data_IF_140361096600
#
_entry.id   IF_140361096600
#
_cell.length_a   1.000
_cell.length_b   1.000
_cell.length_c   1.000
_cell.angle_alpha   90.00
_cell.angle_beta   90.00
_cell.angle_gamma   90.00
#
_symmetry.space_group_name_H-M   'P 1'
#
loop_
_entity.id
_entity.type
_entity.pdbx_description
1 polymer ?
#
# COMPACT_ATOMS: atom_id res chain seq x y z
N UNK A 1 -4.91 -12.96 0.56
CA UNK A 1 -4.33 -11.63 0.53
C UNK A 1 -5.14 -10.44 -0.23
N UNK A 2 -5.95 -10.01 0.43
CA UNK A 2 -6.66 -8.75 -0.41
C UNK A 2 -5.63 -7.48 -0.37
N UNK A 3 -4.83 -7.09 -1.47
CA UNK A 3 -3.94 -5.93 -1.70
C UNK A 3 -4.73 -5.18 -1.90
N UNK A 4 -4.27 -3.57 -1.46
CA UNK A 4 -4.66 -2.30 -1.32
C UNK A 4 -5.38 -1.97 -3.32
N UNK A 5 -4.38 -2.84 -4.21
CA UNK A 5 -4.35 -1.98 -5.37
C UNK A 5 -5.83 -2.05 -6.09
N UNK A 6 -6.07 -1.30 -7.09
CA UNK A 6 -6.94 -1.37 -7.64
C UNK A 6 -7.29 -2.38 -8.43
N UNK A 7 -8.56 -2.63 -9.31
CA UNK A 7 -9.29 -3.55 -10.10
C UNK A 7 -10.22 -3.35 -10.89
N UNK A 8 -9.47 -2.33 -11.66
CA UNK A 8 -9.90 -1.63 -12.94
C UNK A 8 -9.42 -1.46 -14.48
N UNK A 9 -9.58 -1.55 -14.93
CA UNK A 9 -8.93 -1.15 -16.49
C UNK A 9 -8.27 -0.04 -16.68
N UNK A 10 -8.82 1.00 -16.09
CA UNK A 10 -8.36 2.43 -15.96
C UNK A 10 -7.32 2.97 -15.52
N UNK A 11 -6.76 2.16 -14.37
CA UNK A 11 -5.77 2.31 -14.19
C UNK A 11 -4.86 1.47 -13.49
N UNK A 12 -4.02 0.44 -14.97
CA UNK A 12 -3.30 -0.42 -14.52
C UNK A 12 -2.10 -0.43 -13.85
N UNK A 13 -1.34 0.47 -13.11
CA UNK A 13 -0.31 1.14 -12.47
C UNK A 13 -0.79 1.13 -11.28
N UNK A 14 -2.11 0.95 -10.87
CA UNK A 14 -2.71 1.00 -9.55
C UNK A 14 -3.58 -0.43 -9.25
N UNK A 15 -2.96 -1.47 -10.11
CA UNK A 15 -3.60 -2.67 -10.27
C UNK A 15 -2.28 -3.56 -9.72
N UNK A 16 -0.95 -3.17 -9.76
CA UNK A 16 0.23 -3.47 -9.32
C UNK A 16 0.29 -3.08 -7.92
N UNK A 17 2.11 -3.75 -7.28
CA UNK A 17 2.03 -3.33 -5.64
C UNK A 17 3.76 -2.31 -6.73
N UNK A 18 3.86 -1.37 -5.87
CA UNK A 18 5.44 -0.61 -6.62
C UNK A 18 5.73 -0.78 -5.76
N UNK A 19 7.06 -0.94 -5.99
CA UNK A 19 8.62 -1.12 -4.91
C UNK A 19 9.39 0.19 -5.24
N UNK A 20 9.77 0.57 -4.33
CA UNK A 20 10.87 2.21 -4.39
C UNK A 20 11.33 2.02 -3.22
N UNK A 21 13.04 2.11 -3.37
CA UNK A 21 13.39 1.83 -2.05
C UNK A 21 13.06 0.82 -1.32
N UNK A 22 13.33 1.07 0.06
CA UNK A 22 13.06 -0.22 0.91
C UNK A 22 11.34 -0.09 0.83
N UNK A 23 10.54 0.34 -0.03
CA UNK A 23 9.09 0.51 0.11
C UNK A 23 8.50 -0.28 -0.66
N UNK A 24 7.27 -0.84 -0.20
CA UNK A 24 6.33 -1.29 -1.19
C UNK A 24 4.60 -0.63 -1.13
N UNK A 25 4.42 -0.16 -1.96
CA UNK A 25 2.77 0.86 -2.29
C UNK A 25 1.89 0.45 -2.87
N UNK A 26 0.54 0.07 -2.56
CA UNK A 26 -0.83 -0.06 -3.30
C UNK A 26 -1.74 0.64 -2.80
N UNK A 27 -2.21 1.11 -3.82
CA UNK A 27 -3.41 2.17 -4.15
C UNK A 27 -4.55 1.83 -4.79
N UNK A 28 -5.70 2.09 -4.59
CA UNK A 28 -7.09 1.87 -5.53
C UNK A 28 -7.63 3.38 -5.58
N UNK A 29 -7.06 4.56 -5.15
CA UNK A 29 -6.97 5.85 -5.39
C UNK A 29 -8.03 6.20 -4.26
N UNK A 30 -8.36 5.50 -3.10
CA UNK A 30 -9.57 5.71 -1.76
C UNK A 30 -8.59 5.45 -0.96
N UNK A 31 -7.51 4.17 -0.63
CA UNK A 31 -6.65 3.92 0.47
C UNK A 31 -5.09 4.06 -0.33
N UNK A 32 -4.57 3.95 0.43
CA UNK A 32 -2.88 4.26 0.00
C UNK A 32 -2.59 3.17 1.40
N UNK A 33 -1.47 2.10 0.79
CA UNK A 33 -1.04 1.07 1.88
C UNK A 33 0.47 1.33 1.42
N UNK A 34 1.62 1.87 2.34
CA UNK A 34 3.01 1.62 2.30
C UNK A 34 3.91 0.73 3.30
N UNK A 35 4.21 -0.15 3.31
CA UNK A 35 5.00 -1.16 3.98
C UNK A 35 6.45 -1.10 3.55
N UNK A 36 7.28 -1.20 4.85
CA UNK A 36 8.91 -1.12 4.84
C UNK A 36 8.72 -2.48 4.19
N UNK A 37 9.51 -3.03 3.27
CA UNK A 37 10.09 -4.35 2.54
C UNK A 37 10.56 -5.40 3.97
N UNK A 38 11.98 -4.59 4.18
CA UNK A 38 12.51 -5.65 5.40
C UNK A 38 11.82 -6.17 6.54
N UNK A 39 10.60 -5.63 6.98
CA UNK A 39 9.78 -5.57 8.05
C UNK A 39 9.12 -6.70 7.84
N UNK A 40 8.03 -6.77 6.48
CA UNK A 40 7.13 -7.39 6.20
C UNK A 40 7.64 -9.03 5.06
N UNK A 41 8.93 -8.73 4.77
CA UNK A 41 9.67 -9.74 4.18
C UNK A 41 10.57 -10.44 4.56
N UNK A 42 11.08 -11.58 3.96
CA UNK A 42 12.22 -12.04 4.70
C UNK A 42 13.33 -11.66 3.50
N UNK A 43 13.34 -10.84 2.84
CA UNK A 43 13.90 -10.41 1.73
C UNK A 43 15.81 -9.47 1.94
N UNK A 44 16.54 -10.22 1.27
CA UNK A 44 17.94 -9.57 1.91
C UNK A 44 18.05 -8.30 0.72
N UNK A 45 18.58 -7.25 1.34
CA UNK A 45 19.20 -5.86 1.04
C UNK A 45 19.44 -5.60 -1.06
N UNK A 46 20.09 -7.07 -1.33
CA UNK A 46 20.33 -7.35 -2.80
C UNK A 46 18.74 -7.38 -3.02
N UNK A 47 18.35 -8.89 -2.94
CA UNK A 47 16.99 -8.55 -3.48
C UNK A 47 15.88 -7.73 -3.78
N UNK A 48 16.05 -6.54 -2.25
CA UNK A 48 15.14 -5.55 -2.14
C UNK A 48 15.72 -4.29 -3.19
N UNK A 49 16.95 -4.04 -3.60
CA UNK A 49 17.45 -3.17 -4.68
C UNK A 49 17.04 -3.78 -5.61
N UNK A 50 16.78 -5.15 -6.02
CA UNK A 50 16.96 -5.69 -7.60
C UNK A 50 15.14 -5.22 -7.42
N UNK A 51 14.47 -5.03 -6.60
CA UNK A 51 12.74 -4.23 -6.57
C UNK A 51 12.41 -2.83 -7.23
N UNK A 52 13.95 -2.27 -6.68
CA UNK A 52 13.61 -1.16 -6.54
C UNK A 52 13.00 -0.35 -8.55
N UNK A 53 11.87 0.55 -8.12
CA UNK A 53 10.97 0.98 -9.44
C UNK A 53 10.40 -0.18 -10.22
N UNK A 54 10.38 -0.86 -9.86
CA UNK A 54 9.25 -2.30 -10.17
C UNK A 54 7.97 -2.18 -10.22
N UNK A 55 7.53 -2.52 -10.79
CA UNK A 55 5.67 -2.93 -10.71
C UNK A 55 5.64 -3.85 -10.73
N UNK A 56 5.12 -4.85 -9.72
CA UNK A 56 4.12 -6.42 -10.06
C UNK A 56 2.26 -6.16 -10.08
N UNK A 57 2.25 -7.05 -10.75
CA UNK A 57 0.62 -7.00 -10.82
C UNK A 57 0.53 -8.08 -9.62
N UNK A 58 -0.97 -7.10 -9.37
CA UNK A 58 -1.35 -7.67 -7.68
C UNK A 58 -1.83 -9.54 -8.17
N UNK A 59 -2.17 -9.88 -9.10
CA UNK A 59 -2.31 -11.17 -9.27
C UNK A 59 -1.44 -12.22 -9.06
N UNK A 60 -0.04 -11.34 -9.97
CA UNK A 60 1.07 -12.30 -9.78
C UNK A 60 1.98 -11.94 -8.16
N UNK A 61 1.21 -10.71 -7.66
CA UNK A 61 2.08 -10.85 -5.84
C UNK A 61 1.28 -12.05 -5.21
N UNK A 62 0.07 -12.55 -5.75
CA UNK A 62 -1.11 -13.00 -4.58
C UNK A 62 -0.51 -14.27 -4.98
N UNK A 63 -0.22 -15.02 -6.55
CA UNK A 63 0.19 -16.22 -6.95
C UNK A 63 1.84 -16.43 -6.34
N UNK A 64 2.53 -15.30 -6.00
CA UNK A 64 4.04 -15.56 -5.55
C UNK A 64 4.37 -15.86 -4.48
N UNK A 65 3.03 -15.49 -3.35
CA UNK A 65 2.96 -15.81 -1.77
C UNK A 65 2.71 -17.51 -1.66
N UNK A 66 2.53 -18.39 -2.54
CA UNK A 66 2.37 -19.92 -2.57
C UNK A 66 3.28 -20.37 -2.73
N UNK A 67 4.38 -19.96 -3.03
CA UNK A 67 6.36 -20.16 -3.49
C UNK A 67 6.88 -20.44 -1.94
N UNK A 68 7.80 -21.15 -1.85
CA UNK A 68 8.89 -21.27 -0.70
C UNK A 68 9.91 -20.27 -0.75
N UNK A 69 10.37 -20.42 -2.11
CA UNK A 69 11.75 -19.37 -2.53
C UNK A 69 11.07 -18.54 -3.51
N UNK A 70 12.14 -17.53 -3.52
CA UNK A 70 11.99 -16.55 -4.70
C UNK A 70 13.46 -15.92 -4.96
N UNK A 71 13.42 -15.77 -6.43
CA UNK A 71 14.47 -15.12 -6.97
C UNK A 71 14.08 -13.74 -7.53
N UNK A 72 15.01 -12.13 -7.56
CA UNK A 72 14.77 -11.56 -8.32
C UNK A 72 15.53 -10.97 -9.38
N UNK A 73 15.33 -10.73 -10.59
CA UNK A 73 15.60 -11.09 -12.14
C UNK A 73 15.41 -9.71 -12.55
N UNK A 74 16.23 -8.95 -13.95
CA UNK A 74 15.63 -8.05 -14.31
C UNK A 74 14.25 -7.99 -14.97
N UNK A 75 13.75 -8.95 -15.19
CA UNK A 75 12.59 -8.78 -16.25
C UNK A 75 11.40 -9.21 -14.83
N UNK A 76 11.60 -9.74 -13.80
CA UNK A 76 10.32 -10.57 -13.40
C UNK A 76 11.26 -11.49 -11.91
N UNK A 77 9.79 -12.20 -11.22
CA UNK A 77 10.42 -13.12 -10.39
C UNK A 77 10.44 -14.42 -10.61
N UNK A 78 11.23 -15.10 -10.55
CA UNK A 78 11.22 -16.78 -10.48
C UNK A 78 10.82 -17.13 -8.85
N UNK A 79 10.20 -18.07 -8.74
CA UNK A 79 9.51 -18.80 -7.65
C UNK A 79 9.68 -20.07 -7.33
N UNK A 80 10.17 -21.03 -6.33
CA UNK A 80 10.53 -22.33 -6.54
C UNK A 80 9.12 -22.86 -5.52
N UNK A 81 8.78 -24.05 -5.50
CA UNK A 81 8.21 -25.01 -4.58
C UNK A 81 8.04 -26.15 -4.89
N UNK A 82 8.97 -26.97 -3.64
CA UNK A 82 9.72 -28.62 -4.56
C UNK A 82 9.67 -28.94 -6.10
N UNK A 83 8.77 -29.31 -6.43
CA UNK A 83 8.77 -29.10 -8.53
C UNK A 83 8.17 -27.94 -9.15
N UNK A 84 7.29 -27.44 -8.81
CA UNK A 84 6.86 -26.20 -9.14
C UNK A 84 7.77 -24.62 -9.38
N UNK A 85 7.78 -24.46 -10.51
CA UNK A 85 8.10 -23.30 -10.94
C UNK A 85 7.46 -21.80 -11.54
N UNK A 86 7.43 -20.73 -11.09
CA UNK A 86 6.89 -19.92 -11.96
C UNK A 86 7.49 -19.06 -12.10
N UNK A 87 7.28 -18.09 -13.08
CA UNK A 87 8.44 -16.62 -13.60
C UNK A 87 7.05 -15.75 -13.66
N UNK A 88 7.45 -14.83 -13.10
CA UNK A 88 5.94 -13.83 -12.74
C UNK A 88 6.99 -12.21 -13.20
N UNK A 89 6.56 -11.98 -14.47
CA UNK A 89 6.72 -10.48 -15.37
C UNK A 89 6.63 -8.98 -14.30
N UNK A 90 7.56 -8.15 -14.47
CA UNK A 90 7.24 -6.90 -13.80
C UNK A 90 6.41 -6.17 -15.00
N UNK A 91 5.06 -5.46 -14.61
CA UNK A 91 4.90 -4.65 -15.77
C UNK A 91 5.45 -3.80 -16.62
N UNK A 92 5.22 -3.35 -17.71
CA UNK A 92 5.59 -2.55 -18.91
C UNK A 92 6.20 -1.63 -18.10
N UNK A 93 8.01 -1.05 -18.22
CA UNK A 93 8.68 0.08 -17.71
C UNK A 93 8.17 1.34 -17.95
N UNK A 94 7.80 1.85 -18.75
CA UNK A 94 6.71 3.25 -19.34
C UNK A 94 5.64 3.11 -18.26
N UNK A 95 4.87 2.54 -17.74
CA UNK A 95 3.59 2.03 -16.68
C UNK A 95 4.19 2.58 -15.57
N UNK A 96 3.73 4.27 -15.33
CA UNK A 96 4.09 5.22 -14.09
C UNK A 96 3.11 4.84 -12.59
N UNK A 97 3.96 4.56 -11.81
CA UNK A 97 2.70 4.46 -10.56
C UNK A 97 2.50 5.95 -10.13
N UNK A 98 0.98 6.30 -9.45
CA UNK A 98 1.19 7.58 -8.91
C UNK A 98 2.48 7.96 -7.93
N UNK A 99 2.79 9.47 -7.27
CA UNK A 99 3.64 9.38 -6.62
C UNK A 99 2.90 9.34 -4.84
N UNK A 100 2.66 8.26 -4.75
CA UNK A 100 2.33 8.07 -3.42
C UNK A 100 2.97 8.35 -2.36
N UNK A 101 4.23 8.40 -2.41
CA UNK A 101 4.96 9.24 -1.22
C UNK A 101 4.81 10.39 -1.21
N UNK A 102 4.83 11.11 -2.23
CA UNK A 102 4.95 12.58 -2.10
C UNK A 102 3.13 12.66 -1.50
N UNK A 103 2.15 12.06 -1.94
CA UNK A 103 0.62 11.88 -1.34
C UNK A 103 0.54 11.28 0.35
N UNK A 104 1.25 11.02 0.86
CA UNK A 104 1.98 9.99 2.15
C UNK A 104 1.86 11.54 2.68
N UNK A 105 3.60 12.00 2.37
CA UNK A 105 3.98 13.45 3.00
C UNK A 105 3.08 14.51 3.41
N UNK A 106 2.42 14.95 2.26
CA UNK A 106 1.59 16.15 1.80
C UNK A 106 0.84 15.79 3.13
N UNK A 107 0.12 14.90 3.47
CA UNK A 107 -0.87 14.33 4.61
C UNK A 107 -0.28 14.56 5.61
N UNK A 108 0.80 13.80 5.97
CA UNK A 108 1.89 13.61 7.05
C UNK A 108 2.19 15.05 7.78
N UNK A 109 2.59 16.05 7.01
CA UNK A 109 2.86 17.54 7.24
C UNK A 109 1.25 18.50 7.36
N UNK A 110 0.81 17.59 7.40
CA UNK A 110 -0.85 18.60 7.82
C UNK A 110 -0.84 18.58 9.43
N UNK A 111 -1.33 19.85 9.79
CA UNK A 111 -1.83 19.91 11.84
C UNK A 111 -2.85 18.97 11.93
N UNK A 112 -2.90 17.75 12.52
CA UNK A 112 -4.15 17.27 13.35
C UNK A 112 -5.12 18.41 13.98
N UNK A 113 -6.48 17.41 13.83
CA UNK A 113 -7.47 18.03 13.90
C UNK A 113 -8.27 17.16 15.22
N UNK A 114 -8.80 18.09 16.31
CA UNK A 114 -9.48 17.36 16.94
C UNK A 114 -10.48 16.39 16.43
N UNK A 115 -10.84 15.22 16.98
CA UNK A 115 -11.23 13.99 16.66
C UNK A 115 -12.81 14.64 15.86
N UNK A 116 -13.04 14.57 14.94
CA UNK A 116 -14.14 15.12 13.92
C UNK A 116 -15.30 13.80 13.44
N UNK A 117 -16.27 14.48 13.39
CA UNK A 117 -17.15 13.37 12.90
C UNK A 117 -17.26 13.19 11.54
N UNK A 118 -16.75 11.58 11.23
CA UNK A 118 -16.37 11.42 9.68
C UNK A 118 -17.54 10.75 9.04
N UNK A 119 -17.66 10.67 7.44
CA UNK A 119 -17.88 9.70 7.08
C UNK A 119 -17.19 8.80 6.10
N UNK A 120 -17.17 7.44 6.65
CA UNK A 120 -16.54 7.00 5.55
C UNK A 120 -17.05 5.21 5.07
N UNK A 121 -16.22 4.69 3.87
CA UNK A 121 -16.61 3.34 3.13
C UNK A 121 -16.24 2.26 4.33
N UNK A 122 -17.01 1.37 4.95
CA UNK A 122 -16.46 0.09 6.05
C UNK A 122 -15.29 -0.95 5.50
N UNK A 123 -15.97 -0.67 4.09
CA UNK A 123 -15.19 -1.56 3.11
C UNK A 123 -13.52 -1.58 2.74
N UNK A 124 -13.55 -0.37 3.13
CA UNK A 124 -11.68 0.28 2.84
C UNK A 124 -11.19 0.18 4.32
N UNK A 125 -11.28 -0.20 5.31
CA UNK A 125 -10.95 -0.35 6.62
C UNK A 125 -10.89 -1.77 6.34
N UNK A 126 -11.64 -2.95 6.09
CA UNK A 126 -11.43 -4.37 6.40
C UNK A 126 -10.03 -4.51 4.68
N UNK A 127 -9.97 -4.06 4.20
CA UNK A 127 -9.22 -3.75 2.99
C UNK A 127 -7.49 -3.33 3.87
N UNK A 128 -7.54 -2.15 4.87
CA UNK A 128 -6.29 -1.75 4.87
C UNK A 128 -6.28 -2.27 6.24
N UNK A 129 -6.83 -3.32 6.88
CA UNK A 129 -6.54 -4.58 8.36
C UNK A 129 -5.78 -5.68 7.40
N UNK A 130 -6.05 -5.48 6.20
CA UNK A 130 -5.30 -6.88 5.41
C UNK A 130 -4.37 -6.65 4.20
N UNK A 131 -3.86 -4.91 5.03
CA UNK A 131 -2.83 -4.59 3.51
C UNK A 131 -1.95 -3.98 4.65
N UNK A 132 -2.28 -3.75 5.21
CA UNK A 132 -1.23 -2.81 6.38
C UNK A 132 -0.59 -3.62 7.23
N UNK A 133 0.88 -3.79 7.04
CA UNK A 133 1.56 -4.93 7.68
C UNK A 133 1.36 -4.45 9.50
N UNK A 134 0.97 -5.11 10.05
CA UNK A 134 1.58 -5.46 11.64
C UNK A 134 -0.07 -3.74 12.05
N UNK A 135 -0.85 -4.07 11.52
CA UNK A 135 -2.22 -2.61 11.84
C UNK A 135 -3.48 -3.70 12.76
N UNK A 136 -3.43 -4.95 13.31
CA UNK A 136 -4.18 -5.12 14.32
C UNK A 136 -4.48 -3.52 15.51
N UNK A 137 -3.53 -3.19 15.86
CA UNK A 137 -3.11 -1.93 16.60
C UNK A 137 -2.64 -0.97 15.77
N UNK A 138 -3.70 0.66 16.07
CA UNK A 138 -2.75 1.35 15.10
C UNK A 138 -3.17 2.87 15.84
N UNK A 139 -2.76 3.84 15.22
CA UNK A 139 -2.67 4.97 15.70
C UNK A 139 -3.57 5.74 14.77
N UNK A 140 -4.85 6.20 14.56
CA UNK A 140 -5.51 7.36 13.57
C UNK A 140 -5.11 8.47 14.08
N UNK A 141 -4.72 8.94 12.78
CA UNK A 141 -4.30 10.41 12.86
C UNK A 141 -5.41 11.43 11.94
N UNK A 142 -6.42 12.55 12.41
CA UNK A 142 -7.39 13.31 11.35
C UNK A 142 -6.35 14.57 11.19
N UNK A 143 -6.95 14.53 10.09
CA UNK A 143 -6.60 16.26 9.43
C UNK A 143 -7.37 16.85 8.84
N UNK A 144 -8.45 16.67 8.76
CA UNK A 144 -9.96 17.35 8.67
C UNK A 144 -11.20 16.37 8.17
N UNK A 145 -12.43 16.78 8.34
CA UNK A 145 -13.70 15.99 8.14
C UNK A 145 -13.88 15.53 6.74
N UNK A 146 -13.05 15.99 5.74
CA UNK A 146 -12.92 15.35 4.27
C UNK A 146 -11.43 15.01 3.81
N UNK A 147 -10.46 15.48 5.01
CA UNK A 147 -9.43 14.99 4.64
C UNK A 147 -9.03 13.68 5.01
N UNK A 148 -7.49 12.91 4.30
CA UNK A 148 -7.28 11.33 4.80
C UNK A 148 -7.04 11.45 6.29
N UNK A 149 -7.63 10.31 6.58
CA UNK A 149 -7.16 9.78 7.76
C UNK A 149 -5.31 9.12 7.97
N UNK A 150 -5.11 9.00 8.57
CA UNK A 150 -3.28 8.22 8.79
C UNK A 150 -3.31 7.05 9.60
N UNK A 151 -3.20 5.98 8.97
CA UNK A 151 -3.08 4.54 10.25
C UNK A 151 -1.33 4.77 9.87
N UNK A 152 -0.90 4.01 11.71
CA UNK A 152 0.02 4.00 11.74
C UNK A 152 0.74 2.49 12.67
N UNK A 153 1.24 2.14 12.82
CA UNK A 153 1.21 0.78 13.66
C UNK A 153 1.67 0.88 14.83
N UNK A 154 1.11 0.57 16.32
CA UNK A 154 1.35 0.95 17.55
C UNK A 154 2.48 -0.03 17.80
N UNK A 155 3.16 -1.09 16.89
CA UNK A 155 4.14 -2.37 17.17
C UNK A 155 5.32 -1.22 16.91
N UNK A 156 6.09 -1.51 18.15
CA UNK A 156 7.67 -1.27 18.02
C UNK A 156 8.23 -1.89 17.00
N UNK A 157 9.16 -0.70 16.00
CA UNK A 157 9.67 -0.44 14.90
C UNK A 157 9.14 -1.14 13.95
N UNK A 158 7.78 -0.86 13.97
CA UNK A 158 6.73 -1.25 12.46
C UNK A 158 6.61 0.04 11.70
N UNK A 159 7.40 0.40 11.00
CA UNK A 159 7.38 1.60 9.98
C UNK A 159 5.95 1.69 8.52
N UNK A 160 5.12 1.09 8.59
CA UNK A 160 4.21 0.71 8.07
C UNK A 160 3.03 2.07 8.26
N UNK A 161 2.53 2.83 6.83
CA UNK A 161 1.55 4.09 6.99
C UNK A 161 0.62 3.81 5.87
N UNK A 162 -0.74 3.95 6.53
CA UNK A 162 -1.52 3.87 5.96
C UNK A 162 -2.69 5.29 5.52
N UNK A 163 -3.06 4.89 4.57
CA UNK A 163 -3.96 6.33 4.29
C UNK A 163 -5.50 5.83 3.86
N UNK A 164 -6.49 6.70 4.30
CA UNK A 164 -8.21 6.03 3.77
C UNK A 164 -8.56 7.73 3.94
N UNK A 165 -9.46 7.97 2.19
CA UNK A 165 -9.93 8.62 2.22
C UNK A 165 -11.70 8.91 2.84
N UNK A 166 -11.94 9.50 3.25
CA UNK A 166 -13.15 9.38 4.19
C UNK A 166 -14.24 9.98 2.41
N UNK A 167 -15.47 9.35 2.95
CA UNK A 167 -16.56 9.73 2.02
C UNK A 167 -16.90 11.33 2.37
N UNK A 168 -17.13 12.07 1.31
CA UNK A 168 -17.58 13.89 1.35
C UNK A 168 -18.47 13.90 1.85
N UNK A 169 -18.65 14.92 2.73
CA UNK A 169 -19.94 15.09 3.51
C UNK A 169 -19.98 16.35 3.66
N UNK A 170 -20.78 17.25 2.80
CA UNK A 170 -21.10 18.63 2.76
C UNK A 170 -21.40 19.05 4.30
N UNK A 171 -22.31 18.47 4.79
CA UNK A 171 -23.11 18.76 6.17
C UNK A 171 -21.87 19.28 7.38
N UNK A 172 -20.49 18.27 7.53
CA UNK A 172 -20.08 18.08 8.43
C UNK A 172 -19.12 19.36 8.11
N UNK A 173 -19.14 20.05 6.94
CA UNK A 173 -18.19 21.46 6.47
C UNK A 173 -18.66 22.76 7.60
N UNK A 174 -19.62 22.34 7.60
CA UNK A 174 -20.92 23.58 8.28
C UNK A 174 -20.78 24.11 9.78
N UNK A 175 -20.26 22.85 10.19
CA UNK A 175 -20.12 23.10 11.84
C UNK A 175 -18.51 23.36 12.66
N UNK A 176 -17.77 23.29 11.45
CA UNK A 176 -16.24 23.58 11.54
C UNK A 176 -15.97 25.05 11.86
N UNK A 177 -16.67 25.79 10.76
CA UNK A 177 -16.38 27.66 11.02
C UNK A 177 -17.18 27.56 11.81
#
# INVERSE_FOLDING_TARGET
MFLACAKDDNRPAMECVYFKGDWAYASDGYIIVKNRISECSNLDEAMIQALDGKLLHSLFFKDMLKYDDILISGDGIECHKKNDKAFFYFADENLKYPDAEKVIQNYLAKPSVPLPQISFNMGLFDIMRKALYECDRCTATFKGVNDAIIFDSMVENVSSIGLIMPLYNESLNQEAN
#
